data_IF_958895230051
#
_entry.id   IF_958895230051
#
_cell.length_a   1.000
_cell.length_b   1.000
_cell.length_c   1.000
_cell.angle_alpha   90.00
_cell.angle_beta   90.00
_cell.angle_gamma   90.00
#
_symmetry.space_group_name_H-M   'P 1'
#
loop_
_entity.id
_entity.type
_entity.pdbx_description
1 polymer ?
#
# COMPACT_ATOMS: atom_id res chain seq x y z
N UNK A 1 -35.74 -17.22 0.82
CA UNK A 1 -34.85 -18.56 1.19
C UNK A 1 -34.29 -17.75 2.16
N UNK A 2 -33.93 -18.31 3.42
CA UNK A 2 -33.60 -17.99 4.67
C UNK A 2 -32.11 -18.80 5.33
N UNK A 3 -30.89 -17.84 5.30
CA UNK A 3 -29.78 -18.81 5.27
C UNK A 3 -30.07 -18.86 7.04
N UNK A 4 -29.99 -20.21 7.07
CA UNK A 4 -29.92 -21.30 8.29
C UNK A 4 -28.15 -20.91 9.03
N UNK A 5 -27.76 -19.92 9.65
CA UNK A 5 -26.40 -20.25 9.94
C UNK A 5 -26.39 -20.78 11.12
N UNK A 6 -26.17 -21.94 11.15
CA UNK A 6 -25.90 -23.21 12.28
C UNK A 6 -24.86 -22.75 13.11
N UNK A 7 -24.69 -22.47 14.58
CA UNK A 7 -23.82 -21.96 15.41
C UNK A 7 -23.01 -23.24 16.09
N UNK A 8 -22.27 -22.97 15.14
CA UNK A 8 -20.95 -24.68 15.63
C UNK A 8 -20.11 -23.66 16.77
N UNK A 9 -20.57 -24.29 17.70
CA UNK A 9 -20.15 -24.60 19.44
C UNK A 9 -19.03 -24.51 19.22
N UNK A 10 -17.78 -24.06 19.73
CA UNK A 10 -16.44 -23.63 19.64
C UNK A 10 -16.16 -24.12 21.00
N UNK A 11 -15.57 -25.43 20.96
CA UNK A 11 -14.83 -26.54 22.22
C UNK A 11 -13.35 -25.51 22.14
N UNK A 12 -13.05 -24.71 23.01
CA UNK A 12 -11.57 -24.08 23.74
C UNK A 12 -10.85 -25.30 23.36
N UNK A 13 -10.14 -25.80 22.24
CA UNK A 13 -8.90 -26.51 22.17
C UNK A 13 -7.77 -24.91 22.39
N UNK A 14 -7.15 -24.81 23.20
CA UNK A 14 -5.68 -23.99 23.02
C UNK A 14 -5.15 -24.13 21.68
N UNK A 15 -5.09 -23.30 20.67
CA UNK A 15 -4.46 -23.34 19.56
C UNK A 15 -3.37 -22.74 19.63
N UNK A 16 -2.26 -23.40 20.00
CA UNK A 16 -0.71 -22.84 20.28
C UNK A 16 -1.17 -21.40 18.85
N UNK A 17 -0.86 -20.42 19.52
CA UNK A 17 -1.38 -19.33 18.58
C UNK A 17 0.23 -19.34 17.76
N UNK A 18 -0.20 -19.43 16.63
CA UNK A 18 0.73 -19.30 15.65
C UNK A 18 0.95 -17.92 15.23
N UNK A 19 1.89 -17.37 15.47
CA UNK A 19 2.72 -15.54 15.19
C UNK A 19 2.71 -15.84 13.90
N UNK A 20 1.92 -15.09 12.80
CA UNK A 20 2.29 -15.08 11.22
C UNK A 20 2.43 -14.09 10.65
N UNK A 21 4.02 -13.49 10.31
CA UNK A 21 4.89 -13.00 9.53
C UNK A 21 5.29 -12.90 8.40
N UNK A 22 4.27 -13.58 7.49
CA UNK A 22 4.78 -14.05 6.25
C UNK A 22 3.90 -12.61 5.62
N UNK A 23 2.97 -11.70 6.29
CA UNK A 23 3.06 -9.95 5.70
C UNK A 23 1.96 -9.23 6.45
N UNK A 24 1.99 -7.97 6.37
CA UNK A 24 0.95 -7.40 7.13
C UNK A 24 -0.11 -7.69 6.69
N UNK A 25 -0.46 -7.97 5.53
CA UNK A 25 -1.77 -8.37 5.00
C UNK A 25 -2.57 -9.55 5.69
N UNK A 26 -1.98 -10.31 6.23
CA UNK A 26 -2.81 -11.46 6.96
C UNK A 26 -3.26 -10.81 8.20
N UNK A 27 -2.45 -9.41 9.09
CA UNK A 27 -2.75 -8.72 9.65
C UNK A 27 -4.64 -8.24 9.90
N UNK A 28 -5.21 -8.82 10.92
CA UNK A 28 -6.69 -8.39 11.94
C UNK A 28 -6.94 -6.94 12.55
N UNK A 29 -7.94 -6.01 11.71
CA UNK A 29 -8.14 -5.39 12.53
C UNK A 29 -8.67 -5.88 14.17
N UNK A 30 -8.21 -5.01 14.87
CA UNK A 30 -8.76 -5.10 16.45
C UNK A 30 -9.98 -4.93 16.85
N UNK A 31 -10.87 -5.33 17.82
CA UNK A 31 -12.02 -4.95 18.13
C UNK A 31 -11.88 -2.94 18.21
N UNK A 32 -11.66 -2.35 19.17
CA UNK A 32 -11.50 -1.24 18.75
C UNK A 32 -11.13 -0.41 17.43
N UNK A 33 -10.40 -0.91 16.29
CA UNK A 33 -10.22 -0.82 15.08
C UNK A 33 -11.78 -0.50 14.46
N UNK A 34 -12.23 -2.15 14.53
CA UNK A 34 -13.94 -2.50 14.06
C UNK A 34 -14.44 -1.32 14.25
N UNK A 35 -14.59 -0.93 15.66
CA UNK A 35 -15.73 -0.19 16.26
C UNK A 35 -15.54 1.61 15.52
N UNK A 36 -14.15 2.15 15.51
CA UNK A 36 -13.50 3.19 15.13
C UNK A 36 -14.19 3.25 13.39
N UNK A 37 -13.69 2.36 12.67
CA UNK A 37 -14.54 2.30 11.58
C UNK A 37 -16.60 1.61 11.28
N UNK A 38 -16.66 1.60 12.02
CA UNK A 38 -18.45 1.51 12.01
C UNK A 38 -19.00 2.76 12.63
N UNK A 39 -18.35 3.48 13.24
CA UNK A 39 -18.44 4.94 14.07
C UNK A 39 -17.89 6.00 13.43
N UNK A 40 -17.12 6.08 12.60
CA UNK A 40 -16.96 7.15 11.56
C UNK A 40 -17.66 7.65 10.95
N UNK A 41 -17.42 9.03 11.15
CA UNK A 41 -18.15 10.26 9.86
C UNK A 41 -17.59 9.88 8.73
N UNK A 42 -18.85 9.92 7.57
CA UNK A 42 -18.32 9.92 6.27
C UNK A 42 -18.49 11.03 5.72
N UNK A 43 -18.26 11.11 4.53
CA UNK A 43 -18.93 12.08 3.66
C UNK A 43 -18.08 12.21 2.26
N UNK A 44 -18.43 13.07 1.44
CA UNK A 44 -17.77 12.97 0.20
C UNK A 44 -16.51 13.40 -0.27
N UNK A 45 -15.41 12.41 -0.49
CA UNK A 45 -13.82 12.80 -0.40
C UNK A 45 -13.88 13.78 -1.71
N UNK A 46 -14.65 13.85 -2.97
CA UNK A 46 -14.51 14.44 -3.95
C UNK A 46 -14.24 15.88 -4.01
N UNK A 47 -15.11 16.15 -3.09
CA UNK A 47 -15.73 17.49 -2.64
C UNK A 47 -14.60 18.00 -1.18
N UNK A 48 -13.93 17.17 -0.99
CA UNK A 48 -13.19 17.33 0.70
C UNK A 48 -14.20 17.36 1.86
N UNK A 49 -15.40 16.70 1.53
CA UNK A 49 -16.18 16.60 2.80
C UNK A 49 -16.43 15.71 3.94
N UNK A 50 -15.07 14.63 3.55
CA UNK A 50 -14.96 13.51 3.95
C UNK A 50 -14.26 13.89 5.22
N UNK A 51 -14.40 14.08 6.77
CA UNK A 51 -14.34 14.72 7.78
C UNK A 51 -12.78 13.85 8.30
N UNK A 52 -12.87 12.55 7.98
CA UNK A 52 -12.14 10.88 8.27
C UNK A 52 -10.89 10.83 7.55
N UNK A 53 -11.10 11.43 6.55
CA UNK A 53 -10.09 11.17 5.63
C UNK A 53 -9.02 12.19 5.40
N UNK A 54 -9.89 13.53 5.45
CA UNK A 54 -9.04 14.89 6.20
C UNK A 54 -8.10 14.84 7.37
N UNK A 55 -8.64 14.27 8.06
CA UNK A 55 -8.00 14.25 9.62
C UNK A 55 -7.16 13.21 9.34
N UNK A 56 -7.14 12.09 8.57
CA UNK A 56 -6.10 11.12 8.51
C UNK A 56 -4.69 11.51 7.59
N UNK A 57 -5.03 12.03 6.56
CA UNK A 57 -4.17 13.57 5.82
C UNK A 57 -3.81 13.78 6.13
N UNK A 58 -4.12 15.09 7.19
CA UNK A 58 -3.30 16.00 8.13
C UNK A 58 -2.48 15.29 9.06
N UNK A 59 -2.91 14.13 9.74
CA UNK A 59 -2.54 13.89 11.07
C UNK A 59 -0.96 13.40 10.63
N UNK A 60 -1.03 12.26 9.48
CA UNK A 60 0.08 11.68 8.71
C UNK A 60 1.15 12.57 8.08
N UNK A 61 0.74 13.81 7.65
CA UNK A 61 1.37 15.13 6.60
C UNK A 61 1.84 15.44 8.21
N UNK A 62 1.39 16.09 9.26
CA UNK A 62 1.95 16.11 10.71
C UNK A 62 3.16 15.36 11.46
N UNK A 63 2.60 14.19 11.59
CA UNK A 63 3.39 13.18 11.99
C UNK A 63 5.14 13.02 11.58
N UNK A 64 5.01 13.33 9.75
CA UNK A 64 5.79 12.73 9.43
C UNK A 64 6.51 14.30 9.13
N UNK A 65 6.36 15.08 9.30
CA UNK A 65 7.04 16.23 8.94
C UNK A 65 6.89 16.61 7.47
N UNK A 66 5.75 16.83 6.87
CA UNK A 66 5.48 16.64 5.60
C UNK A 66 4.46 17.60 5.20
N UNK A 67 4.68 18.29 4.07
CA UNK A 67 3.69 19.25 4.05
C UNK A 67 2.07 18.98 3.37
N UNK A 68 1.44 17.77 3.05
CA UNK A 68 0.10 17.73 2.43
C UNK A 68 0.29 16.11 2.68
N UNK A 69 -0.47 14.80 2.92
CA UNK A 69 -1.21 13.62 3.01
C UNK A 69 -1.92 13.16 1.84
N UNK A 70 -2.07 12.39 1.00
CA UNK A 70 -3.33 11.96 0.12
C UNK A 70 -3.60 10.41 0.69
N UNK A 71 -4.59 10.10 1.13
CA UNK A 71 -5.39 9.00 1.44
C UNK A 71 -5.43 8.47 -0.42
N UNK A 72 -5.12 6.98 -0.45
CA UNK A 72 -5.48 6.52 -1.77
C UNK A 72 -6.05 4.76 -1.21
N UNK A 73 -6.79 3.74 -1.92
CA UNK A 73 -7.70 2.97 -1.62
C UNK A 73 -6.86 1.32 -1.66
N UNK A 74 -5.57 2.18 -2.24
CA UNK A 74 -4.20 0.51 -2.41
C UNK A 74 -3.16 1.27 -2.59
N UNK A 75 -1.82 0.22 -2.03
CA UNK A 75 -0.44 0.56 -2.06
C UNK A 75 -0.30 0.53 -3.82
N UNK A 76 -1.01 0.29 -4.37
CA UNK A 76 -0.43 -0.09 -6.12
C UNK A 76 -1.29 0.96 -6.50
N UNK A 77 -2.49 1.84 -5.97
CA UNK A 77 -2.58 3.14 -6.56
C UNK A 77 -1.74 4.35 -5.86
N UNK A 78 -1.54 4.24 -4.53
CA UNK A 78 -0.17 4.94 -4.52
C UNK A 78 1.27 5.04 -5.12
N UNK A 79 1.62 4.10 -5.31
CA UNK A 79 3.04 4.03 -6.26
C UNK A 79 2.26 4.20 -7.62
N UNK A 80 1.39 3.77 -8.02
CA UNK A 80 1.26 4.35 -9.74
C UNK A 80 1.08 6.15 -10.01
N UNK A 81 -0.03 6.45 -8.90
CA UNK A 81 -0.18 8.34 -8.36
C UNK A 81 1.24 8.91 -8.43
N UNK A 82 2.30 8.03 -7.44
CA UNK A 82 3.68 8.58 -6.95
C UNK A 82 4.28 8.52 -8.20
N UNK A 83 4.71 7.84 -9.35
CA UNK A 83 5.04 7.46 -10.56
C UNK A 83 4.58 8.44 -11.91
N UNK A 84 3.74 8.78 -11.80
CA UNK A 84 3.30 9.47 -12.81
C UNK A 84 3.17 10.81 -12.01
N UNK A 85 3.31 11.21 -10.82
CA UNK A 85 3.85 12.28 -10.73
C UNK A 85 5.32 12.75 -10.94
N UNK A 86 6.22 11.82 -10.81
CA UNK A 86 7.90 12.08 -10.94
C UNK A 86 8.12 12.16 -12.31
N UNK A 87 6.92 11.33 -13.17
CA UNK A 87 7.97 11.00 -14.05
C UNK A 87 6.98 10.91 -15.58
N UNK A 88 8.03 11.19 -16.89
CA UNK A 88 6.59 11.62 -17.40
C UNK A 88 6.97 10.50 -19.01
N UNK A 89 6.21 10.94 -19.42
CA UNK A 89 6.19 9.79 -20.87
C UNK A 89 7.62 9.53 -21.44
N UNK A 90 8.01 8.37 -21.45
CA UNK A 90 9.35 7.74 -22.13
C UNK A 90 10.40 8.15 -20.97
N UNK A 91 10.21 8.69 -20.07
CA UNK A 91 11.17 8.36 -18.68
C UNK A 91 11.00 7.15 -18.57
N UNK A 92 12.53 6.57 -17.74
CA UNK A 92 12.98 5.68 -16.74
C UNK A 92 12.96 5.96 -15.38
N UNK A 93 12.42 4.58 -14.75
CA UNK A 93 12.62 4.52 -13.09
C UNK A 93 13.90 3.57 -13.16
N UNK A 94 14.65 3.44 -12.22
CA UNK A 94 15.75 2.79 -11.54
C UNK A 94 15.09 1.54 -10.28
N UNK A 95 14.77 0.52 -10.28
CA UNK A 95 14.37 -0.34 -9.25
C UNK A 95 15.33 -1.47 -9.02
N UNK A 96 15.06 -1.71 -7.55
CA UNK A 96 15.19 -3.63 -8.12
C UNK A 96 13.96 -4.19 -8.48
N UNK A 97 14.68 -5.40 -9.22
CA UNK A 97 13.74 -6.72 -9.70
C UNK A 97 13.21 -7.71 -9.29
N UNK A 98 13.29 -7.26 -7.56
CA UNK A 98 11.98 -8.28 -6.60
C UNK A 98 10.97 -6.70 -6.18
N UNK A 99 11.20 -5.76 -6.60
CA UNK A 99 10.59 -4.85 -5.79
C UNK A 99 9.05 -4.56 -6.25
N UNK A 100 7.73 -4.34 -5.44
CA UNK A 100 6.50 -4.67 -5.86
C UNK A 100 6.20 -4.33 -7.08
N UNK A 101 6.49 -2.88 -7.32
CA UNK A 101 6.19 -2.31 -8.48
C UNK A 101 6.64 -2.58 -10.06
N UNK A 102 7.75 -3.41 -9.54
CA UNK A 102 8.39 -4.26 -10.71
C UNK A 102 7.58 -5.95 -11.18
N UNK A 103 7.34 -6.08 -10.29
CA UNK A 103 6.66 -7.83 -10.17
C UNK A 103 5.18 -7.45 -10.26
N UNK A 104 5.06 -7.20 -9.54
CA UNK A 104 3.52 -7.25 -8.34
C UNK A 104 2.43 -6.31 -9.18
N UNK A 105 2.41 -5.28 -9.96
CA UNK A 105 1.57 -4.31 -9.89
C UNK A 105 1.38 -4.41 -12.01
N UNK A 106 0.77 -5.60 -12.57
CA UNK A 106 0.87 -5.81 -14.01
C UNK A 106 1.65 -4.56 -15.01
N UNK A 107 2.23 -4.31 -14.92
CA UNK A 107 3.14 -3.39 -15.61
C UNK A 107 2.58 -2.16 -15.64
N UNK A 108 1.61 -1.21 -14.57
CA UNK A 108 0.94 -0.27 -14.34
C UNK A 108 1.68 1.06 -15.07
N UNK A 109 3.01 1.47 -14.42
CA UNK A 109 4.00 1.85 -14.60
C UNK A 109 4.00 2.29 -16.54
N UNK A 110 4.22 0.99 -16.86
CA UNK A 110 4.23 1.50 -18.47
C UNK A 110 3.37 1.39 -19.06
N UNK A 111 2.61 0.96 -19.10
CA UNK A 111 0.88 0.23 -19.59
C UNK A 111 0.39 1.81 -19.42
N UNK A 112 0.18 2.74 -18.39
CA UNK A 112 -0.75 3.87 -17.96
C UNK A 112 0.29 4.95 -18.04
N UNK A 113 1.39 4.72 -17.59
CA UNK A 113 2.53 6.33 -17.48
C UNK A 113 3.59 6.39 -18.90
N UNK A 114 3.73 5.23 -19.58
CA UNK A 114 4.58 4.99 -20.93
C UNK A 114 5.95 4.96 -19.86
N UNK A 115 6.23 4.81 -18.67
CA UNK A 115 7.41 4.68 -17.82
C UNK A 115 8.42 3.61 -18.10
N UNK A 116 9.12 3.75 -18.47
CA UNK A 116 10.31 2.48 -18.62
C UNK A 116 10.66 2.18 -17.26
N UNK A 117 10.67 0.88 -17.34
CA UNK A 117 11.52 0.51 -16.04
C UNK A 117 12.81 -0.74 -16.04
N UNK A 118 14.27 0.41 -15.50
CA UNK A 118 15.40 -0.48 -15.50
C UNK A 118 15.31 -1.28 -13.85
N UNK A 119 15.16 -2.21 -13.72
CA UNK A 119 15.47 -3.42 -13.24
C UNK A 119 17.12 -3.31 -12.73
N UNK A 120 17.39 -3.74 -11.33
CA UNK A 120 18.87 -3.56 -10.71
C UNK A 120 18.58 -4.75 -10.27
N UNK A 121 19.47 -6.07 -9.31
CA UNK A 121 19.22 -6.38 -8.65
C UNK A 121 19.17 -6.36 -7.57
N UNK A 122 17.97 -7.06 -7.08
CA UNK A 122 18.12 -6.64 -5.50
C UNK A 122 18.63 -8.06 -4.96
N UNK A 123 19.37 -7.69 -3.47
CA UNK A 123 20.12 -8.12 -2.47
C UNK A 123 19.08 -9.04 -1.68
N UNK A 124 19.80 -10.03 -1.04
CA UNK A 124 19.04 -10.85 0.27
C UNK A 124 18.58 -10.01 1.07
N UNK A 125 19.00 -9.03 1.06
CA UNK A 125 18.14 -7.99 2.48
C UNK A 125 17.52 -7.21 2.17
N UNK A 126 16.99 -6.97 0.69
CA UNK A 126 16.33 -6.00 -0.29
C UNK A 126 16.68 -4.71 -0.62
N UNK A 127 17.88 -4.61 -0.24
CA UNK A 127 18.48 -3.25 -0.82
C UNK A 127 19.28 -3.69 -2.32
N UNK A 128 19.30 -2.53 -2.92
CA UNK A 128 20.14 -2.35 -4.37
C UNK A 128 21.62 -1.24 -3.64
N UNK A 129 22.18 -1.89 -4.80
CA UNK A 129 23.88 -1.33 -4.71
C UNK A 129 23.64 -0.01 -5.26
N UNK A 130 24.41 1.13 -4.44
CA UNK A 130 24.70 2.66 -4.97
C UNK A 130 25.68 2.55 -6.31
N UNK A 131 26.04 1.81 -6.53
CA UNK A 131 27.49 1.55 -8.01
C UNK A 131 26.57 1.14 -8.81
N UNK A 132 25.43 0.05 -8.70
CA UNK A 132 24.75 -0.40 -9.79
C UNK A 132 23.55 0.98 -10.60
N UNK A 133 23.21 1.53 -9.30
CA UNK A 133 22.11 2.69 -9.55
C UNK A 133 23.19 3.47 -10.41
N UNK A 134 24.46 4.01 -10.19
CA UNK A 134 25.10 4.87 -11.37
C UNK A 134 25.56 4.36 -12.10
N UNK A 135 25.56 2.94 -12.28
CA UNK A 135 26.05 1.98 -13.68
C UNK A 135 24.73 2.57 -14.57
N UNK A 136 24.05 2.55 -14.15
CA UNK A 136 22.28 2.60 -14.31
C UNK A 136 21.72 4.02 -15.29
N UNK A 137 21.76 4.73 -14.35
CA UNK A 137 22.01 6.34 -14.72
C UNK A 137 22.66 6.67 -16.89
N UNK A 138 21.43 7.37 -17.40
CA UNK A 138 21.81 7.54 -18.67
C UNK A 138 22.03 8.99 -18.74
#
# INVERSE_FOLDING_TARGET
>A
MSYNISQEKNSHKEKNQVVDFRSDTVTQPTDGMRAAMANSKVGDDVYGDDPTVNELQEKVANLLGKEAGLFVTSGTQSNLCSMLAHCQRGEEIITGDKYHIYIDEAGGASVLGSIMMAPIKTLYDGSIKADEIEKTIK
#
